data_IF_203592431229
#
_entry.id   IF_203592431229
#
_cell.length_a   1.000
_cell.length_b   1.000
_cell.length_c   1.000
_cell.angle_alpha   90.00
_cell.angle_beta   90.00
_cell.angle_gamma   90.00
#
_symmetry.space_group_name_H-M   'P 1'
#
loop_
_entity.id
_entity.type
_entity.pdbx_description
1 polymer ?
#
# COMPACT_ATOMS: atom_id res chain seq x y z
N UNK A 1 -40.32 -9.89 6.67
CA UNK A 1 -39.71 -9.14 7.27
C UNK A 1 -38.50 -9.11 8.00
N UNK A 2 -38.65 -9.05 8.88
CA UNK A 2 -37.73 -9.38 9.94
C UNK A 2 -36.17 -10.21 9.80
N UNK A 3 -36.71 -11.74 9.32
CA UNK A 3 -35.54 -12.11 8.90
C UNK A 3 -34.56 -12.39 7.88
N UNK A 4 -35.48 -11.50 6.94
CA UNK A 4 -34.32 -10.77 5.72
C UNK A 4 -33.45 -9.77 6.27
N UNK A 5 -33.69 -8.40 7.39
CA UNK A 5 -33.26 -7.82 8.00
C UNK A 5 -31.74 -8.43 8.78
N UNK A 6 -32.08 -9.33 9.24
CA UNK A 6 -31.40 -10.28 10.26
C UNK A 6 -29.98 -10.78 9.90
N UNK A 7 -30.68 -11.68 8.45
CA UNK A 7 -29.86 -12.25 7.35
C UNK A 7 -28.32 -10.94 6.48
N UNK A 8 -29.55 -9.74 6.59
CA UNK A 8 -28.76 -8.61 5.84
C UNK A 8 -27.40 -8.35 6.86
N UNK A 9 -27.81 -7.87 7.75
CA UNK A 9 -27.11 -7.33 8.83
C UNK A 9 -26.12 -8.53 8.83
N UNK A 10 -26.14 -9.94 9.02
CA UNK A 10 -25.32 -10.70 9.74
C UNK A 10 -23.93 -10.93 8.45
N UNK A 11 -24.46 -11.04 7.40
CA UNK A 11 -23.76 -10.61 6.26
C UNK A 11 -22.91 -9.98 6.27
N UNK A 12 -23.76 -8.63 6.16
CA UNK A 12 -22.42 -7.26 5.94
C UNK A 12 -21.33 -6.85 7.18
N UNK A 13 -22.23 -7.45 8.67
CA UNK A 13 -20.87 -7.92 9.87
C UNK A 13 -19.74 -8.71 9.08
N UNK A 14 -19.88 -9.70 8.94
CA UNK A 14 -18.94 -10.81 8.28
C UNK A 14 -18.51 -10.45 7.34
N UNK A 15 -18.84 -9.74 6.44
CA UNK A 15 -17.59 -9.04 5.00
C UNK A 15 -16.71 -7.92 5.38
N UNK A 16 -17.49 -7.25 6.25
CA UNK A 16 -16.72 -5.91 7.03
C UNK A 16 -15.09 -6.64 8.08
N UNK A 17 -15.88 -7.79 8.89
CA UNK A 17 -14.58 -8.26 9.35
C UNK A 17 -13.59 -9.52 8.61
N UNK A 18 -13.95 -9.70 7.07
CA UNK A 18 -13.88 -10.31 6.15
C UNK A 18 -12.33 -9.25 5.41
N UNK A 19 -12.79 -8.20 5.04
CA UNK A 19 -12.39 -7.15 4.49
C UNK A 19 -11.31 -6.33 5.32
N UNK A 20 -11.04 -6.52 6.74
CA UNK A 20 -10.29 -5.78 7.13
C UNK A 20 -9.31 -6.79 7.32
N UNK A 21 -9.71 -8.17 7.90
CA UNK A 21 -8.34 -9.49 7.47
C UNK A 21 -7.58 -9.57 6.46
N UNK A 22 -8.25 -8.71 5.35
CA UNK A 22 -7.31 -9.28 4.02
C UNK A 22 -6.72 -7.97 3.87
N UNK A 23 -6.83 -7.13 4.47
CA UNK A 23 -6.48 -5.68 4.22
C UNK A 23 -4.87 -5.25 4.40
N UNK A 24 -4.16 -5.71 5.38
CA UNK A 24 -2.94 -5.65 5.82
C UNK A 24 -2.20 -7.00 4.54
N UNK A 25 -2.38 -8.03 4.66
CA UNK A 25 -2.03 -8.88 3.59
C UNK A 25 -1.74 -8.45 2.32
N UNK A 26 -2.74 -8.23 1.63
CA UNK A 26 -3.12 -7.42 0.69
C UNK A 26 -1.90 -6.02 -0.15
N UNK A 27 -1.78 -5.63 1.06
CA UNK A 27 -1.11 -3.99 1.02
C UNK A 27 -0.02 -4.31 1.28
N UNK A 28 0.94 -5.57 2.00
CA UNK A 28 2.22 -6.15 1.79
C UNK A 28 2.08 -6.78 0.49
N UNK A 29 1.44 -7.63 -0.25
CA UNK A 29 1.75 -7.72 -1.21
C UNK A 29 1.97 -6.68 -2.43
N UNK A 30 0.68 -5.86 -2.39
CA UNK A 30 0.73 -4.53 -2.86
C UNK A 30 2.13 -3.78 -3.20
N UNK A 31 2.60 -3.73 -2.28
CA UNK A 31 4.13 -3.23 -1.86
C UNK A 31 5.44 -4.24 -3.01
N UNK A 32 5.45 -5.48 -3.01
CA UNK A 32 6.11 -5.94 -3.78
C UNK A 32 6.10 -5.66 -5.08
N UNK A 33 5.65 -5.16 -6.00
CA UNK A 33 5.53 -4.41 -6.94
C UNK A 33 6.58 -3.21 -7.05
N UNK A 34 6.54 -1.72 -6.12
CA UNK A 34 6.87 -1.25 -5.62
C UNK A 34 8.73 -2.03 -5.15
N UNK A 35 9.21 -3.11 -5.03
CA UNK A 35 10.38 -3.47 -4.58
C UNK A 35 11.79 -3.21 -5.83
N UNK A 36 12.93 -3.27 -5.03
CA UNK A 36 13.64 -2.31 -6.26
C UNK A 36 14.44 -3.64 -6.37
N UNK A 37 14.48 -4.68 -5.75
CA UNK A 37 15.26 -6.24 -5.91
C UNK A 37 13.86 -7.35 -5.90
N UNK A 38 14.79 -8.27 -6.47
CA UNK A 38 13.91 -9.94 -6.47
C UNK A 38 14.12 -10.28 -5.22
N UNK A 39 15.04 -10.09 -4.29
CA UNK A 39 15.07 -10.37 -3.03
C UNK A 39 14.55 -9.84 -1.83
N UNK A 40 13.89 -8.65 -2.31
CA UNK A 40 13.26 -7.35 -1.14
C UNK A 40 12.09 -8.30 -1.59
N UNK A 41 11.28 -8.35 -2.88
CA UNK A 41 9.76 -8.88 -2.90
C UNK A 41 9.93 -9.49 -2.66
N UNK A 42 10.56 -10.78 -2.51
CA UNK A 42 10.65 -12.16 -2.04
C UNK A 42 10.17 -12.15 -0.42
N UNK A 43 11.19 -11.47 0.55
CA UNK A 43 10.97 -11.12 1.62
C UNK A 43 10.14 -10.47 2.31
N UNK A 44 9.28 -9.47 1.44
CA UNK A 44 7.88 -8.95 1.74
C UNK A 44 7.00 -10.25 1.39
N UNK A 45 6.64 -11.05 0.49
CA UNK A 45 5.48 -12.29 0.19
C UNK A 45 5.82 -13.13 1.55
N UNK A 46 7.10 -13.42 2.36
CA UNK A 46 7.27 -14.14 3.16
C UNK A 46 6.69 -13.49 4.54
N UNK A 47 6.86 -11.76 4.79
CA UNK A 47 6.11 -11.26 5.63
C UNK A 47 4.54 -11.55 5.59
N UNK A 48 4.23 -11.67 3.97
CA UNK A 48 2.69 -11.52 4.04
C UNK A 48 2.35 -12.93 4.36
N UNK A 49 2.60 -13.99 4.48
CA UNK A 49 2.61 -15.13 4.19
C UNK A 49 2.59 -15.51 5.85
N UNK A 50 3.82 -15.22 6.57
CA UNK A 50 3.81 -15.34 7.96
C UNK A 50 2.57 -14.42 9.38
N UNK A 51 2.48 -12.96 8.26
CA UNK A 51 0.91 -12.79 8.54
C UNK A 51 -0.40 -12.93 8.40
N UNK A 52 -0.79 -13.34 7.38
CA UNK A 52 -1.81 -14.93 6.85
C UNK A 52 -1.54 -16.02 8.58
N UNK A 53 -0.34 -16.76 8.63
CA UNK A 53 -0.37 -17.30 9.68
C UNK A 53 -0.81 -17.04 10.68
N UNK A 54 -0.28 -15.90 11.82
CA UNK A 54 -0.25 -15.11 12.75
C UNK A 54 -1.76 -14.99 12.22
N UNK A 55 -2.90 -14.39 11.31
CA UNK A 55 -4.18 -14.16 11.45
C UNK A 55 -4.85 -15.40 12.38
N UNK A 56 -4.55 -16.63 10.96
CA UNK A 56 -5.28 -17.69 11.78
C UNK A 56 -5.15 -18.68 12.81
N UNK A 57 -4.07 -18.35 13.54
CA UNK A 57 -3.47 -18.73 14.82
C UNK A 57 -4.65 -17.76 15.83
N UNK A 58 -4.59 -16.47 15.70
CA UNK A 58 -5.15 -15.34 16.61
C UNK A 58 -6.61 -16.29 16.25
N UNK A 59 -7.32 -16.04 14.99
CA UNK A 59 -8.75 -16.97 15.11
C UNK A 59 -8.72 -18.37 15.58
N UNK A 60 -8.18 -19.04 15.66
CA UNK A 60 -8.57 -20.61 15.70
C UNK A 60 -8.09 -20.62 17.77
N UNK A 61 -7.54 -19.29 18.14
CA UNK A 61 -7.67 -19.57 19.83
C UNK A 61 -8.99 -18.66 20.33
N UNK A 62 -8.65 -17.25 19.92
CA UNK A 62 -10.10 -16.75 20.23
C UNK A 62 -11.38 -16.76 19.55
N UNK A 63 -11.42 -17.19 18.10
CA UNK A 63 -13.17 -17.36 17.69
C UNK A 63 -12.64 -16.15 16.45
N UNK A 64 -13.81 -16.36 15.59
CA UNK A 64 -13.90 -15.23 14.19
C UNK A 64 -15.00 -14.24 15.53
N UNK A 65 -14.04 -13.64 15.93
CA UNK A 65 -14.81 -12.39 16.59
C UNK A 65 -14.41 -10.94 16.12
N UNK A 66 -15.12 -9.93 17.06
CA UNK A 66 -14.75 -8.14 16.96
C UNK A 66 -13.28 -8.73 17.60
N UNK A 67 -13.02 -9.11 19.12
CA UNK A 67 -11.74 -9.57 19.57
C UNK A 67 -10.40 -9.05 19.20
N UNK A 68 -10.59 -10.77 18.66
CA UNK A 68 -9.73 -11.21 17.42
C UNK A 68 -9.18 -10.53 16.74
N UNK A 69 -10.13 -9.68 16.06
CA UNK A 69 -10.07 -8.75 14.95
C UNK A 69 -9.19 -7.57 15.14
N UNK A 70 -9.92 -6.72 15.92
CA UNK A 70 -9.36 -5.68 17.07
C UNK A 70 -7.54 -6.04 17.34
N UNK A 71 -7.40 -7.35 17.49
CA UNK A 71 -5.75 -7.86 18.24
C UNK A 71 -5.19 -7.66 17.09
N UNK A 72 -5.36 -8.04 15.80
CA UNK A 72 -4.94 -8.57 14.62
C UNK A 72 -4.33 -7.29 14.14
N UNK A 73 -5.63 -6.13 13.85
CA UNK A 73 -5.42 -4.87 13.06
C UNK A 73 -3.99 -4.40 13.93
N UNK A 74 -3.97 -4.34 15.29
CA UNK A 74 -2.55 -3.83 15.83
C UNK A 74 -1.14 -3.56 14.88
N UNK A 75 -0.93 -4.74 15.11
CA UNK A 75 0.43 -5.48 14.12
C UNK A 75 0.46 -5.07 13.02
N UNK A 76 -1.09 -5.89 11.74
CA UNK A 76 -1.05 -4.98 10.23
C UNK A 76 -0.81 -3.93 10.28
N UNK A 77 -1.73 -2.60 10.76
CA UNK A 77 -1.37 -1.38 10.84
C UNK A 77 -0.08 -0.97 11.22
N UNK A 78 0.80 -1.62 12.06
CA UNK A 78 2.37 -1.09 12.60
C UNK A 78 3.31 -1.62 11.27
N UNK A 79 3.11 -2.65 10.38
CA UNK A 79 3.78 -3.43 9.39
C UNK A 79 3.50 -2.36 8.43
N UNK A 80 2.49 -2.56 8.06
CA UNK A 80 2.10 -1.54 6.57
C UNK A 80 2.84 -0.15 7.00
N UNK A 81 1.71 0.40 7.99
CA UNK A 81 2.87 2.12 8.66
C UNK A 81 4.23 2.17 8.35
N UNK A 82 5.04 1.20 8.76
CA UNK A 82 6.23 0.96 8.61
C UNK A 82 6.88 0.95 7.14
N UNK A 83 6.44 -0.46 6.29
CA UNK A 83 6.70 -0.13 5.07
C UNK A 83 6.29 0.95 4.04
N UNK A 84 4.94 2.11 4.14
CA UNK A 84 4.61 3.00 4.00
C UNK A 84 5.42 4.39 4.07
N UNK A 85 6.00 4.14 5.60
CA UNK A 85 7.25 5.10 5.91
C UNK A 85 8.91 4.52 4.56
N UNK A 86 9.08 3.56 4.82
CA UNK A 86 9.86 3.04 3.93
C UNK A 86 10.41 3.47 2.47
N UNK A 87 9.00 3.12 2.08
CA UNK A 87 8.92 3.02 0.54
C UNK A 87 8.76 5.07 -0.24
N UNK A 88 8.11 5.51 1.51
CA UNK A 88 8.30 7.17 1.10
C UNK A 88 9.11 7.69 1.06
N UNK A 89 10.14 7.10 1.87
CA UNK A 89 11.43 7.90 2.13
C UNK A 89 12.34 7.37 0.75
N UNK A 90 12.40 6.46 0.48
CA UNK A 90 12.79 6.08 -0.80
C UNK A 90 12.81 6.70 -1.82
N UNK A 91 10.64 6.79 -2.08
CA UNK A 91 10.75 7.15 -3.45
C UNK A 91 10.71 8.30 -3.63
N UNK A 92 10.64 8.96 -2.29
CA UNK A 92 10.75 10.85 -2.07
C UNK A 92 12.51 11.01 -2.53
N UNK A 93 13.30 10.37 -2.04
CA UNK A 93 14.65 10.89 -2.34
C UNK A 93 14.85 10.53 -4.19
N UNK A 94 14.54 9.48 -4.19
CA UNK A 94 14.84 9.26 -5.81
C UNK A 94 13.85 9.66 -6.96
N UNK A 95 12.68 10.78 -6.28
CA UNK A 95 12.12 11.97 -6.74
C UNK A 95 12.75 13.26 -7.01
N UNK A 96 13.48 13.56 -5.75
CA UNK A 96 13.93 14.86 -5.97
C UNK A 96 15.19 14.30 -6.88
N UNK A 97 16.05 13.66 -6.92
CA UNK A 97 17.29 12.95 -7.72
C UNK A 97 17.14 13.17 -8.92
N UNK A 98 15.85 12.35 -9.17
CA UNK A 98 16.06 11.83 -10.92
C UNK A 98 14.36 12.64 -11.55
N UNK A 99 13.75 12.67 -10.35
CA UNK A 99 12.12 13.09 -11.20
C UNK A 99 11.40 11.80 -11.93
N UNK A 100 12.06 10.58 -11.73
CA UNK A 100 11.58 9.58 -12.13
C UNK A 100 10.84 8.89 -11.24
N UNK A 101 10.60 8.77 -10.19
CA UNK A 101 9.42 8.16 -9.55
C UNK A 101 8.99 8.69 -8.65
N UNK A 102 7.87 10.32 -8.98
CA UNK A 102 7.21 10.78 -8.46
C UNK A 102 5.89 9.86 -8.60
N UNK A 103 5.39 10.04 -9.18
CA UNK A 103 3.77 8.78 -8.81
C UNK A 103 4.47 8.10 -8.13
N UNK A 104 5.41 6.91 -7.31
CA UNK A 104 5.26 6.06 -7.07
C UNK A 104 5.23 6.87 -5.39
N UNK A 105 6.22 7.55 -5.39
CA UNK A 105 6.42 8.48 -3.91
C UNK A 105 4.99 9.34 -3.77
N UNK A 106 4.14 10.06 -4.53
CA UNK A 106 2.64 10.23 -4.30
C UNK A 106 1.75 9.06 -3.71
N UNK A 107 2.14 7.85 -4.55
CA UNK A 107 1.14 6.64 -3.85
C UNK A 107 1.82 5.90 -2.39
N UNK A 108 3.07 6.40 -2.27
CA UNK A 108 3.08 5.90 -1.00
C UNK A 108 3.48 7.11 0.15
N UNK A 109 2.88 8.37 -0.22
CA UNK A 109 2.64 9.20 0.45
C UNK A 109 0.85 9.03 1.09
N UNK A 110 0.48 8.76 -0.32
CA UNK A 110 -1.19 8.84 0.04
C UNK A 110 -1.18 7.51 0.96
N UNK A 111 -0.74 6.52 1.14
CA UNK A 111 -0.87 4.99 1.66
C UNK A 111 -0.53 5.37 3.32
N UNK A 112 0.78 5.94 3.59
CA UNK A 112 1.44 6.45 4.46
C UNK A 112 0.38 7.78 5.75
N UNK A 113 -0.43 8.55 4.34
CA UNK A 113 -1.20 9.45 4.93
C UNK A 113 -2.52 8.87 5.74
N UNK A 114 -3.23 7.78 4.88
CA UNK A 114 -4.30 7.28 5.61
C UNK A 114 -4.07 5.86 6.40
N UNK A 115 -2.89 5.06 6.40
CA UNK A 115 -2.71 3.85 7.49
C UNK A 115 -2.01 4.97 8.69
N UNK A 116 -1.32 5.59 8.50
CA UNK A 116 -0.81 6.93 9.77
C UNK A 116 -2.51 7.03 10.44
N UNK A 117 -2.99 7.95 10.27
CA UNK A 117 -4.39 8.23 10.54
C UNK A 117 -5.06 7.02 11.00
N UNK A 118 -5.05 5.87 10.32
CA UNK A 118 -5.71 4.75 11.26
C UNK A 118 -5.17 4.40 12.19
N UNK A 119 -3.94 4.14 12.10
CA UNK A 119 -3.00 3.58 13.56
C UNK A 119 -3.52 4.84 14.31
N UNK A 120 -3.44 6.31 14.09
CA UNK A 120 -3.88 7.29 15.05
C UNK A 120 -4.99 6.70 15.63
N UNK A 121 -6.06 6.88 14.96
CA UNK A 121 -7.25 6.31 15.34
C UNK A 121 -7.41 5.08 16.33
N UNK A 122 -6.63 3.74 16.26
CA UNK A 122 -6.92 2.80 16.50
C UNK A 122 -6.20 2.89 17.94
N UNK A 123 -4.80 3.34 17.78
CA UNK A 123 -4.46 3.79 19.40
C UNK A 123 -5.37 4.89 20.15
N UNK A 124 -5.81 6.02 19.91
CA UNK A 124 -6.48 6.45 20.33
C UNK A 124 -8.31 5.44 21.05
N UNK A 125 -8.23 4.68 19.92
CA UNK A 125 -9.85 3.73 20.75
C UNK A 125 -8.92 2.79 21.52
N UNK A 126 -7.75 2.70 21.81
CA UNK A 126 -7.37 1.83 22.69
C UNK A 126 -7.20 2.01 24.14
N UNK A 127 -6.73 3.41 24.05
CA UNK A 127 -6.73 4.61 25.35
C UNK A 127 -7.81 4.60 25.59
N UNK A 128 -8.73 5.13 25.08
CA UNK A 128 -10.30 5.57 25.45
C UNK A 128 -11.13 4.37 25.82
N UNK A 129 -10.64 2.79 25.00
CA UNK A 129 -11.49 1.98 25.94
C UNK A 129 -10.95 1.58 26.98
N UNK A 130 -9.09 1.58 27.36
CA UNK A 130 -9.12 1.03 28.74
C UNK A 130 -9.38 2.51 30.12
N UNK A 131 -9.93 3.49 29.61
CA UNK A 131 -10.27 4.61 30.59
C UNK A 131 -11.75 4.38 30.75
N UNK A 132 -12.71 3.86 29.32
CA UNK A 132 -14.07 3.75 29.68
C UNK A 132 -13.95 2.73 30.68
N UNK A 133 -13.44 1.35 30.64
CA UNK A 133 -13.73 0.34 31.56
C UNK A 133 -13.49 0.78 33.17
N UNK A 134 -13.09 1.78 33.23
CA UNK A 134 -12.99 2.64 34.74
C UNK A 134 -14.39 3.36 35.27
N UNK A 135 -14.03 4.27 33.94
CA UNK A 135 -15.64 5.22 34.19
C UNK A 135 -17.23 4.54 33.54
N UNK A 136 -17.43 3.65 32.95
CA UNK A 136 -18.31 3.37 32.10
C UNK A 136 -19.75 4.46 31.36
N UNK A 137 -18.84 5.49 31.31
CA UNK A 137 -19.26 6.20 29.94
C UNK A 137 -18.71 6.17 28.42
N UNK A 138 -19.47 5.45 27.31
CA UNK A 138 -18.66 5.92 26.10
C UNK A 138 -19.48 7.22 25.82
N UNK A 139 -18.42 7.79 25.16
CA UNK A 139 -18.38 9.30 24.78
C UNK A 139 -19.44 9.47 23.36
N UNK A 140 -20.43 9.13 23.56
CA UNK A 140 -20.64 9.32 21.75
C UNK A 140 -20.35 10.08 20.77
N UNK A 141 -19.88 11.56 21.53
CA UNK A 141 -19.46 12.60 20.86
C UNK A 141 -18.43 12.08 20.13
N UNK A 142 -17.43 11.15 20.65
CA UNK A 142 -15.69 11.10 20.23
C UNK A 142 -16.17 10.01 19.55
N UNK A 143 -17.25 9.29 19.34
CA UNK A 143 -17.42 7.89 17.78
C UNK A 143 -17.41 8.90 16.62
N UNK A 144 -18.63 9.72 16.98
CA UNK A 144 -18.93 10.74 15.56
C UNK A 144 -17.64 10.81 15.14
N UNK A 145 -16.84 12.41 15.63
CA UNK A 145 -15.77 13.04 15.69
C UNK A 145 -14.57 11.78 14.83
N UNK A 146 -14.41 10.81 15.51
CA UNK A 146 -13.43 9.87 15.32
C UNK A 146 -13.69 9.16 13.46
N UNK A 147 -15.15 8.81 13.58
CA UNK A 147 -16.00 8.59 12.07
C UNK A 147 -15.45 9.74 11.33
N UNK A 148 -16.03 11.05 11.11
CA UNK A 148 -15.83 12.10 10.50
C UNK A 148 -14.11 12.03 10.19
N UNK A 149 -12.99 11.71 10.64
CA UNK A 149 -11.52 12.09 10.96
C UNK A 149 -10.96 10.87 9.90
N UNK A 150 -12.00 9.60 10.27
CA UNK A 150 -11.58 8.78 9.41
C UNK A 150 -12.19 8.77 7.84
N UNK A 151 -13.07 9.53 7.85
CA UNK A 151 -13.70 9.80 6.07
C UNK A 151 -13.19 10.84 5.44
N UNK A 152 -12.71 11.90 5.82
CA UNK A 152 -11.75 12.75 5.51
C UNK A 152 -10.35 12.46 5.31
N UNK A 153 -9.67 11.40 6.08
CA UNK A 153 -8.61 11.13 5.77
C UNK A 153 -8.21 10.17 4.46
N UNK A 154 -10.02 9.27 4.71
CA UNK A 154 -10.00 7.89 3.49
C UNK A 154 -10.22 9.18 2.33
N UNK A 155 -11.03 9.99 2.27
CA UNK A 155 -11.41 10.79 1.10
C UNK A 155 -9.95 11.78 0.62
N UNK A 156 -9.38 12.06 1.51
CA UNK A 156 -8.32 12.87 0.85
C UNK A 156 -6.96 12.01 0.25
N UNK A 157 -6.91 10.61 1.01
CA UNK A 157 -5.71 9.88 0.65
C UNK A 157 -6.19 9.20 -0.93
N UNK A 158 -7.43 8.43 -1.21
CA UNK A 158 -7.89 8.25 -2.47
C UNK A 158 -7.60 9.21 -3.30
N UNK A 159 -8.19 10.67 -3.16
CA UNK A 159 -7.64 11.16 -4.31
C UNK A 159 -6.28 11.47 -4.40
N UNK A 160 -5.39 11.65 -3.20
CA UNK A 160 -4.01 11.60 -3.73
C UNK A 160 -3.23 10.49 -4.58
N UNK A 161 -3.84 8.88 -4.64
CA UNK A 161 -3.82 8.22 -4.86
C UNK A 161 -3.67 7.97 -6.21
N UNK A 162 -5.15 8.72 -6.53
CA UNK A 162 -5.49 8.53 -8.31
C UNK A 162 -4.85 9.63 -8.93
N UNK A 163 -4.45 11.11 -7.99
CA UNK A 163 -3.28 11.46 -8.98
C UNK A 163 -2.01 10.67 -9.28
N UNK A 164 -1.75 10.20 -7.93
CA UNK A 164 -0.53 9.08 -7.75
C UNK A 164 -0.08 8.20 -9.44
N UNK A 165 -1.38 7.25 -9.40
CA UNK A 165 -1.71 6.64 -10.47
C UNK A 165 -1.81 7.15 -11.88
N UNK A 166 -2.31 8.22 -11.74
CA UNK A 166 -2.34 9.14 -13.35
C UNK A 166 -1.16 9.27 -13.48
N UNK A 167 -0.23 9.96 -12.48
CA UNK A 167 1.18 10.20 -12.94
C UNK A 167 2.21 9.15 -13.34
N UNK A 168 2.23 7.70 -12.56
CA UNK A 168 2.50 6.78 -13.00
C UNK A 168 2.51 6.05 -13.89
N UNK A 169 1.18 6.12 -14.42
CA UNK A 169 0.58 5.57 -15.66
C UNK A 169 1.11 6.37 -16.64
N UNK A 170 1.25 7.57 -17.03
CA UNK A 170 1.89 8.70 -18.13
C UNK A 170 3.08 7.93 -17.66
N UNK A 171 4.19 7.33 -17.37
CA UNK A 171 5.49 7.66 -17.25
C UNK A 171 5.68 6.15 -17.43
N UNK A 172 4.86 5.05 -17.18
CA UNK A 172 4.80 3.52 -18.05
C UNK A 172 4.32 3.86 -19.63
N UNK A 173 3.68 4.25 -19.93
CA UNK A 173 2.96 4.88 -21.42
C UNK A 173 4.59 5.53 -21.74
N UNK A 174 5.23 6.32 -21.53
CA UNK A 174 6.63 7.18 -22.31
C UNK A 174 7.93 6.03 -22.04
N UNK A 175 7.94 5.35 -21.05
CA UNK A 175 8.85 3.99 -20.81
C UNK A 175 8.49 3.09 -22.14
N UNK A 176 7.16 2.77 -22.65
CA UNK A 176 7.02 1.48 -23.27
C UNK A 176 6.83 2.18 -24.92
N UNK A 177 6.83 3.62 -25.09
CA UNK A 177 7.45 4.06 -26.43
C UNK A 177 8.35 4.28 -26.40
N UNK A 178 9.16 4.54 -25.38
CA UNK A 178 10.98 4.61 -25.73
C UNK A 178 11.55 3.17 -26.11
N UNK A 179 10.81 2.06 -25.16
CA UNK A 179 11.14 1.27 -25.67
C UNK A 179 11.00 0.64 -27.22
N UNK A 180 9.82 0.81 -27.33
CA UNK A 180 9.21 0.18 -28.59
C UNK A 180 10.16 1.06 -29.80
N UNK A 181 10.19 1.90 -29.90
CA UNK A 181 11.49 3.23 -30.72
C UNK A 181 12.39 2.89 -30.89
N UNK A 182 13.15 2.63 -29.35
CA UNK A 182 14.66 1.95 -29.31
C UNK A 182 14.51 0.38 -30.19
N UNK A 183 13.34 -0.23 -30.02
CA UNK A 183 13.46 -1.74 -31.01
C UNK A 183 13.36 -1.92 -32.12
N UNK A 184 12.69 -0.58 -32.83
CA UNK A 184 12.87 0.05 -34.24
C UNK A 184 14.67 0.09 -34.48
N UNK A 185 14.82 1.42 -33.99
CA UNK A 185 16.30 1.71 -34.32
C UNK A 185 17.10 0.81 -34.31
N UNK A 186 17.12 -0.39 -33.41
CA UNK A 186 18.14 -1.15 -33.28
C UNK A 186 18.03 -2.75 -34.69
N UNK A 187 16.64 -2.61 -34.95
CA UNK A 187 16.67 -3.49 -36.28
C UNK A 187 16.70 -2.75 -37.01
N UNK A 188 16.76 -1.60 -37.42
CA UNK A 188 17.12 -0.86 -38.93
C UNK A 188 18.60 -0.52 -38.97
N UNK A 189 19.75 -1.28 -38.08
CA UNK A 189 20.95 -0.71 -38.17
C UNK A 189 21.63 -2.23 -37.87
N UNK A 190 20.70 -3.64 -37.49
CA UNK A 190 21.73 -4.18 -37.77
C UNK A 190 21.48 -4.94 -38.95
N UNK A 191 20.32 -4.41 -40.01
CA UNK A 191 19.76 -4.48 -41.11
C UNK A 191 21.25 -3.99 -42.38
N UNK A 192 21.67 -2.79 -41.77
CA UNK A 192 22.47 -1.68 -42.27
C UNK A 192 23.64 -2.67 -42.11
N UNK A 193 24.23 -3.73 -42.68
CA UNK A 193 25.79 -4.44 -42.55
C UNK A 193 26.53 -3.28 -42.56
N UNK A 194 26.83 -2.21 -42.06
CA UNK A 194 27.77 -1.19 -41.86
C UNK A 194 28.12 -0.96 -40.28
N UNK A 195 29.25 -1.48 -39.96
CA UNK A 195 29.98 -1.59 -38.72
C UNK A 195 30.66 0.24 -38.43
N UNK A 196 29.50 0.62 -37.79
CA UNK A 196 30.18 1.67 -37.39
C UNK A 196 29.90 1.60 -35.83
N UNK A 197 30.76 2.20 -34.78
CA UNK A 197 30.93 1.27 -33.39
C UNK A 197 30.07 2.93 -32.16
N UNK A 198 28.61 2.43 -32.64
CA UNK A 198 28.18 3.29 -32.13
C UNK A 198 27.40 2.46 -31.05
N UNK A 199 27.90 1.30 -30.51
CA UNK A 199 27.35 0.29 -29.86
C UNK A 199 27.99 0.88 -27.70
N UNK A 200 29.10 1.68 -27.94
CA UNK A 200 29.94 2.32 -27.02
C UNK A 200 29.02 2.92 -26.45
N UNK A 201 28.79 4.28 -27.12
CA UNK A 201 27.68 5.45 -26.89
C UNK A 201 26.71 5.24 -25.80
N UNK A 202 26.16 4.34 -27.09
CA UNK A 202 24.59 4.35 -26.34
C UNK A 202 24.78 3.53 -24.97
N UNK A 203 25.73 2.42 -24.77
CA UNK A 203 25.81 1.69 -23.17
C UNK A 203 26.67 2.23 -22.25
N UNK A 204 26.89 3.41 -22.69
CA UNK A 204 27.70 4.33 -21.81
C UNK A 204 26.31 5.32 -21.14
N UNK A 205 25.39 5.94 -21.75
CA UNK A 205 24.36 6.21 -21.85
C UNK A 205 23.03 5.60 -20.55
N UNK A 206 23.27 4.32 -21.04
CA UNK A 206 22.02 3.60 -20.25
C UNK A 206 23.03 3.45 -18.36
N UNK A 207 24.55 3.22 -19.10
CA UNK A 207 25.33 2.85 -17.30
C UNK A 207 24.97 4.20 -16.32
N UNK A 208 25.28 5.41 -17.16
CA UNK A 208 24.95 6.42 -15.88
C UNK A 208 23.52 6.74 -15.53
N UNK A 209 22.51 6.08 -16.29
CA UNK A 209 21.13 6.55 -16.20
C UNK A 209 20.29 5.12 -14.96
N UNK A 210 21.28 4.49 -14.78
CA UNK A 210 20.78 2.96 -13.92
C UNK A 210 20.95 3.38 -12.83
N UNK A 211 22.33 3.58 -12.15
CA UNK A 211 23.09 3.40 -10.92
C UNK A 211 22.26 4.70 -10.05
#
# INVERSE_FOLDING_TARGET
TEHYIQVSFSVEHTWGLINNLADAPMLILFFTYFSPSRVFSQRLKFVAASFVLFEAIIISVVGFNLDAITIIIGPGLLIVCGLCLFFFIRHTKQAIENRKATGKALIATSLLFAYGCYFIIYLMYYVFKAQNDANGQANEQYVKDTFLVFFISTSLSAFLMCIGLIVEQKRIRKLKELMVTRKELSSLYTDTKRTVPIRTVLLDFDREQWN
#
